data_IF_496111139786
#
_entry.id   IF_496111139786
#
_cell.length_a   1.000
_cell.length_b   1.000
_cell.length_c   1.000
_cell.angle_alpha   90.00
_cell.angle_beta   90.00
_cell.angle_gamma   90.00
#
_symmetry.space_group_name_H-M   'P 1'
#
loop_
_entity.id
_entity.type
_entity.pdbx_description
1 polymer ?
#
# COMPACT_ATOMS: atom_id res chain seq x y z
N UNK A 1 43.62 -8.22 -15.39
CA UNK A 1 41.92 -9.26 -15.97
C UNK A 1 41.05 -8.26 -16.13
N UNK A 2 40.66 -8.45 -17.23
CA UNK A 2 39.80 -7.70 -18.55
C UNK A 2 38.19 -7.51 -17.77
N UNK A 3 38.26 -5.75 -17.97
CA UNK A 3 36.97 -5.23 -18.05
C UNK A 3 35.40 -5.88 -19.02
N UNK A 4 35.72 -7.22 -19.73
CA UNK A 4 34.67 -7.78 -20.35
C UNK A 4 33.28 -8.24 -19.82
N UNK A 5 33.02 -8.09 -18.56
CA UNK A 5 31.98 -8.92 -18.06
C UNK A 5 30.38 -8.02 -17.80
N UNK A 6 30.79 -6.78 -17.70
CA UNK A 6 29.26 -6.03 -17.16
C UNK A 6 28.63 -5.62 -18.66
N UNK A 7 29.50 -5.43 -20.07
CA UNK A 7 29.08 -5.13 -21.08
C UNK A 7 28.42 -6.82 -21.80
N UNK A 8 28.54 -8.13 -22.03
CA UNK A 8 27.75 -8.99 -21.70
C UNK A 8 27.14 -9.63 -21.72
N UNK A 9 26.63 -9.18 -19.99
CA UNK A 9 25.56 -9.09 -19.40
C UNK A 9 24.34 -8.15 -20.20
N UNK A 10 24.78 -6.95 -19.90
CA UNK A 10 23.40 -6.23 -20.90
C UNK A 10 22.98 -6.83 -22.48
N UNK A 11 24.14 -7.01 -23.00
CA UNK A 11 23.98 -7.38 -24.69
C UNK A 11 23.13 -8.66 -24.36
N UNK A 12 23.11 -9.32 -23.73
CA UNK A 12 22.52 -10.95 -23.85
C UNK A 12 21.09 -10.88 -22.89
N UNK A 13 20.63 -9.47 -22.46
CA UNK A 13 19.29 -9.25 -22.02
C UNK A 13 18.00 -8.72 -22.77
N UNK A 14 18.94 -8.76 -24.06
CA UNK A 14 18.29 -7.92 -25.13
C UNK A 14 17.43 -9.11 -26.07
N UNK A 15 17.82 -10.70 -25.74
CA UNK A 15 16.94 -11.50 -26.68
C UNK A 15 15.75 -12.28 -25.65
N UNK A 16 15.18 -12.31 -26.91
CA UNK A 16 13.27 -12.77 -26.48
C UNK A 16 13.00 -12.41 -25.03
N UNK A 17 12.16 -11.26 -25.06
CA UNK A 17 10.68 -11.47 -24.89
C UNK A 17 9.58 -11.93 -25.07
N UNK A 18 9.87 -13.42 -25.17
CA UNK A 18 8.21 -14.13 -25.74
C UNK A 18 7.14 -13.60 -24.95
N UNK A 19 6.50 -12.97 -24.57
CA UNK A 19 5.40 -12.39 -23.83
C UNK A 19 4.21 -13.27 -24.36
N UNK A 20 4.27 -14.72 -23.93
CA UNK A 20 3.10 -15.31 -24.29
C UNK A 20 1.80 -14.19 -23.88
N UNK A 21 1.22 -13.72 -24.65
CA UNK A 21 0.28 -12.69 -24.46
C UNK A 21 -1.05 -13.82 -23.63
N UNK A 22 -0.96 -13.73 -22.13
CA UNK A 22 -1.93 -14.17 -21.51
C UNK A 22 -2.73 -12.91 -21.62
N UNK A 23 -3.88 -12.95 -21.86
CA UNK A 23 -5.15 -12.16 -22.04
C UNK A 23 -4.92 -11.03 -20.48
N UNK A 24 -4.29 -10.80 -19.75
CA UNK A 24 -3.69 -10.01 -19.01
C UNK A 24 -4.55 -8.25 -19.09
N UNK A 25 -5.47 -7.78 -17.68
CA UNK A 25 -5.47 -6.30 -18.01
C UNK A 25 -3.89 -5.30 -18.62
N UNK A 26 -4.80 -5.30 -19.87
CA UNK A 26 -3.50 -4.31 -20.63
C UNK A 26 -3.68 -3.11 -19.81
N UNK A 27 -2.45 -2.82 -19.10
CA UNK A 27 -2.54 -1.68 -18.72
C UNK A 27 -2.56 -0.43 -19.25
N UNK A 28 -3.54 0.37 -19.53
CA UNK A 28 -3.64 0.87 -20.47
C UNK A 28 -2.56 2.19 -20.14
N UNK A 29 -1.76 2.95 -21.37
CA UNK A 29 -1.37 3.93 -21.21
C UNK A 29 -0.88 4.52 -19.71
N UNK A 30 0.44 4.10 -19.26
CA UNK A 30 -0.06 4.75 -17.70
C UNK A 30 0.10 6.09 -17.54
N UNK A 31 -0.08 6.52 -17.45
CA UNK A 31 -0.10 8.47 -16.78
C UNK A 31 0.89 8.44 -15.74
N UNK A 32 1.82 8.78 -16.60
CA UNK A 32 3.38 9.10 -14.95
C UNK A 32 2.82 9.43 -13.80
N UNK A 33 2.22 10.69 -13.28
CA UNK A 33 1.58 10.51 -12.21
C UNK A 33 0.88 9.50 -11.40
N UNK A 34 0.51 8.13 -12.19
CA UNK A 34 0.40 7.26 -10.95
C UNK A 34 1.83 6.24 -10.93
N UNK A 35 2.75 7.01 -11.41
CA UNK A 35 4.21 5.94 -11.13
C UNK A 35 5.18 6.38 -10.23
N UNK A 36 4.81 7.64 -9.75
CA UNK A 36 5.21 8.37 -8.45
C UNK A 36 5.21 7.67 -7.33
N UNK A 37 6.54 7.35 -6.49
CA UNK A 37 6.49 7.36 -5.43
C UNK A 37 5.71 7.91 -4.30
N UNK A 38 5.44 7.69 -3.44
CA UNK A 38 4.60 8.71 -2.04
C UNK A 38 5.58 9.81 -1.57
N UNK A 39 6.77 9.45 -1.58
CA UNK A 39 7.78 10.53 -1.54
C UNK A 39 8.15 11.41 -2.70
N UNK A 40 8.01 11.56 -4.23
CA UNK A 40 8.36 12.20 -5.17
C UNK A 40 6.53 13.16 -4.89
N UNK A 41 6.12 12.05 -5.13
CA UNK A 41 4.68 12.79 -5.37
C UNK A 41 4.32 14.11 -3.92
N UNK A 42 4.69 13.71 -2.75
CA UNK A 42 4.75 14.69 -1.48
C UNK A 42 5.77 15.97 -1.68
N UNK A 43 6.42 15.64 -2.51
CA UNK A 43 8.11 16.32 -2.82
C UNK A 43 7.29 17.50 -3.78
N UNK A 44 6.87 16.70 -4.92
CA UNK A 44 6.61 17.85 -5.95
C UNK A 44 5.28 18.47 -5.51
N UNK A 45 4.15 18.10 -4.87
CA UNK A 45 3.25 19.10 -4.37
C UNK A 45 3.39 19.77 -3.26
N UNK A 46 4.57 19.64 -2.65
CA UNK A 46 5.26 21.14 -1.54
C UNK A 46 5.90 22.24 -2.38
N UNK A 47 6.60 21.60 -3.11
CA UNK A 47 6.96 22.63 -3.89
C UNK A 47 6.57 23.46 -5.21
N UNK A 48 4.89 22.79 -5.55
CA UNK A 48 4.34 23.38 -6.58
C UNK A 48 4.26 22.66 -7.84
N UNK A 49 5.26 22.25 -7.91
CA UNK A 49 5.25 21.52 -9.36
C UNK A 49 4.20 20.68 -9.67
N UNK A 50 3.43 20.02 -8.95
CA UNK A 50 2.39 19.27 -8.73
C UNK A 50 1.32 19.85 -8.00
N UNK A 51 -0.17 20.14 -8.79
CA UNK A 51 -1.26 20.27 -7.75
C UNK A 51 -1.82 18.96 -7.18
N UNK A 52 -2.10 19.27 -6.24
CA UNK A 52 -2.64 18.16 -4.77
C UNK A 52 -4.02 17.53 -5.88
N UNK A 53 -5.07 18.38 -6.39
CA UNK A 53 -5.95 17.78 -6.94
C UNK A 53 -5.86 17.18 -8.13
N UNK A 54 -4.72 17.60 -9.09
CA UNK A 54 -4.68 16.75 -10.12
C UNK A 54 -3.82 15.65 -10.20
N UNK A 55 -2.80 15.58 -8.95
CA UNK A 55 -2.64 14.11 -8.71
C UNK A 55 -4.22 13.06 -8.05
N UNK A 56 -4.59 13.40 -6.94
CA UNK A 56 -5.70 12.83 -6.59
C UNK A 56 -6.82 12.53 -7.57
N UNK A 57 -6.78 13.45 -8.55
CA UNK A 57 -8.17 12.78 -10.06
C UNK A 57 -7.56 11.81 -10.43
N UNK A 58 -5.95 12.05 -10.61
CA UNK A 58 -5.31 10.81 -11.18
C UNK A 58 -5.68 9.60 -10.71
N UNK A 59 -5.22 9.26 -9.68
CA UNK A 59 -5.68 8.50 -8.67
C UNK A 59 -7.10 7.24 -8.51
N UNK A 60 -7.77 8.97 -8.60
CA UNK A 60 -9.34 8.54 -8.21
C UNK A 60 -10.08 7.92 -9.21
N UNK A 61 -9.45 8.41 -11.01
CA UNK A 61 -9.55 8.24 -12.37
C UNK A 61 -9.21 6.59 -12.71
N UNK A 62 -8.16 6.66 -12.12
CA UNK A 62 -7.78 5.16 -12.00
C UNK A 62 -8.41 3.82 -11.19
N UNK A 63 -8.40 4.36 -9.75
CA UNK A 63 -9.57 3.61 -9.39
C UNK A 63 -10.39 3.50 -10.12
N UNK A 64 -11.81 4.22 -10.80
CA UNK A 64 -12.58 3.90 -11.54
C UNK A 64 -12.28 2.86 -12.63
N UNK A 65 -11.53 3.06 -13.09
CA UNK A 65 -11.07 2.27 -14.28
C UNK A 65 -10.29 0.81 -13.86
N UNK A 66 -10.07 0.78 -12.92
CA UNK A 66 -9.62 -0.93 -12.49
C UNK A 66 -11.00 -1.38 -11.23
N UNK A 67 -12.45 -0.98 -11.63
CA UNK A 67 -12.84 -1.21 -10.55
C UNK A 67 -13.39 -2.92 -10.09
N UNK A 68 -12.84 -3.25 -11.58
CA UNK A 68 -13.26 -5.01 -11.46
C UNK A 68 -12.26 -5.17 -10.69
N UNK A 69 -10.99 -4.80 -10.29
CA UNK A 69 -10.40 -5.24 -9.16
C UNK A 69 -10.86 -5.81 -7.58
N UNK A 70 -12.14 -4.97 -7.39
CA UNK A 70 -12.51 -4.59 -6.07
C UNK A 70 -12.11 -4.40 -5.25
N UNK A 71 -10.75 -3.86 -5.33
CA UNK A 71 -9.96 -3.27 -4.25
C UNK A 71 -10.61 -2.31 -3.07
N UNK A 72 -11.32 -1.57 -3.03
CA UNK A 72 -12.08 -0.75 -2.65
C UNK A 72 -13.60 -0.99 -2.53
N UNK A 73 -14.15 -0.57 -0.47
CA UNK A 73 -15.57 -0.97 -0.59
C UNK A 73 -16.08 0.36 -0.62
N UNK A 74 -15.33 1.67 0.21
CA UNK A 74 -16.04 2.72 0.25
C UNK A 74 -15.27 3.24 -0.30
N UNK A 75 -15.64 4.49 -1.18
CA UNK A 75 -14.70 6.10 -1.51
C UNK A 75 -15.64 6.73 -1.50
N UNK A 76 -15.26 8.29 -1.67
CA UNK A 76 -16.19 9.75 -1.52
C UNK A 76 -15.10 10.57 -3.09
N UNK A 77 -15.47 10.34 -4.22
CA UNK A 77 -14.41 11.19 -4.84
C UNK A 77 -14.57 12.48 -4.51
N UNK A 78 -15.83 13.10 -4.22
CA UNK A 78 -15.99 14.61 -3.86
C UNK A 78 -15.47 15.17 -2.92
N UNK A 79 -15.20 14.39 -1.69
CA UNK A 79 -14.35 14.48 -0.67
C UNK A 79 -13.28 14.13 -0.84
N UNK A 80 -12.19 13.50 -1.56
CA UNK A 80 -11.03 13.30 -1.96
C UNK A 80 -10.77 15.04 -2.70
N UNK A 81 -11.33 14.96 -3.84
CA UNK A 81 -10.90 16.36 -4.92
C UNK A 81 -10.66 17.97 -3.41
N UNK A 82 -11.78 17.70 -2.49
CA UNK A 82 -12.02 19.12 -2.13
C UNK A 82 -11.06 19.17 -1.22
N UNK A 83 -10.62 17.87 -0.36
CA UNK A 83 -9.65 18.02 0.37
C UNK A 83 -8.30 18.19 -0.30
N UNK A 84 -7.85 17.87 -1.29
CA UNK A 84 -6.74 18.43 -2.23
C UNK A 84 -6.92 19.53 -2.23
N UNK A 85 -7.92 19.92 -3.10
CA UNK A 85 -7.97 21.46 -3.50
C UNK A 85 -7.48 22.58 -2.49
N UNK A 86 -7.74 21.79 -1.27
CA UNK A 86 -8.18 22.32 0.39
C UNK A 86 -6.21 22.86 0.29
N UNK A 87 -5.41 21.20 0.14
CA UNK A 87 -4.19 21.60 0.05
C UNK A 87 -3.67 22.21 -0.60
N UNK A 88 -3.90 22.52 -1.68
CA UNK A 88 -3.52 23.48 -3.02
C UNK A 88 -4.06 25.22 -2.69
N UNK A 89 -4.51 25.51 -1.84
CA UNK A 89 -5.17 26.66 -1.27
C UNK A 89 -4.47 27.07 -0.24
N UNK A 90 -4.30 26.12 0.69
CA UNK A 90 -2.97 26.19 1.91
C UNK A 90 -1.86 26.75 1.41
N UNK A 91 -1.21 25.75 0.94
CA UNK A 91 0.69 25.90 0.10
C UNK A 91 0.07 27.29 -0.45
N UNK A 92 -0.56 27.46 -1.68
CA UNK A 92 -0.61 28.84 -2.04
C UNK A 92 -1.01 30.30 -1.11
N UNK A 93 -1.38 29.96 0.20
CA UNK A 93 -1.32 30.84 0.87
C UNK A 93 -0.35 31.35 1.90
N UNK A 94 0.85 30.30 1.34
CA UNK A 94 1.93 30.38 2.09
C UNK A 94 2.34 29.15 3.38
N UNK A 95 1.19 28.54 3.62
CA UNK A 95 1.10 27.85 4.28
C UNK A 95 1.78 26.17 4.58
N UNK A 96 2.54 26.08 5.35
CA UNK A 96 3.97 24.78 5.46
C UNK A 96 3.30 23.69 5.44
N UNK A 97 3.21 22.37 4.24
CA UNK A 97 2.31 21.49 4.45
C UNK A 97 3.01 20.52 5.47
N UNK A 98 2.61 19.31 5.85
CA UNK A 98 3.30 18.58 6.39
C UNK A 98 3.95 17.51 5.70
N UNK A 99 4.33 16.21 6.59
CA UNK A 99 5.05 15.74 5.87
C UNK A 99 4.43 14.30 4.69
N UNK A 100 3.39 14.20 4.98
CA UNK A 100 2.17 13.74 3.72
C UNK A 100 1.59 14.78 3.15
N UNK A 101 1.70 15.99 3.01
CA UNK A 101 0.39 17.57 2.62
C UNK A 101 0.16 16.74 1.08
N UNK A 102 -1.62 16.49 0.83
CA UNK A 102 -1.88 16.16 0.00
C UNK A 102 -1.76 15.05 -0.66
N UNK A 103 -0.85 13.90 0.14
CA UNK A 103 -0.86 12.36 -0.39
C UNK A 103 -2.51 11.47 -0.40
N UNK A 104 -2.95 10.96 -1.23
CA UNK A 104 -3.99 10.11 -1.00
C UNK A 104 -3.65 8.64 -0.75
N UNK A 105 -4.03 8.46 0.75
CA UNK A 105 -3.97 7.24 1.26
C UNK A 105 -4.84 6.29 1.12
N UNK A 106 -4.86 5.11 0.80
CA UNK A 106 -6.09 3.83 1.11
C UNK A 106 -6.04 3.20 2.57
N UNK A 107 -6.93 3.43 3.54
CA UNK A 107 -6.55 2.75 4.61
C UNK A 107 -7.85 0.86 4.33
N UNK A 108 -7.18 0.16 4.87
CA UNK A 108 -8.29 -1.60 5.02
C UNK A 108 -9.19 -1.00 5.78
N UNK A 109 -10.45 -1.74 5.44
CA UNK A 109 -11.47 -1.13 6.16
C UNK A 109 -12.10 -1.45 7.51
N UNK A 110 -10.89 -2.41 8.25
CA UNK A 110 -10.43 -2.40 9.46
C UNK A 110 -10.48 -1.22 10.58
N UNK A 111 -9.39 -0.42 9.63
CA UNK A 111 -9.08 0.90 10.65
C UNK A 111 -10.44 2.16 10.40
N UNK A 112 -11.13 2.20 11.84
CA UNK A 112 -11.77 3.26 12.08
C UNK A 112 -11.47 4.56 11.48
N UNK A 113 -12.77 5.61 10.54
CA UNK A 113 -12.30 6.53 10.28
C UNK A 113 -14.13 7.04 10.08
N UNK A 114 -13.91 8.39 10.74
CA UNK A 114 -15.17 8.95 10.85
C UNK A 114 -15.90 9.58 9.76
N UNK A 115 -14.99 10.09 8.29
CA UNK A 115 -15.68 10.30 7.15
C UNK A 115 -16.04 9.18 6.02
N UNK A 116 -16.00 7.88 6.60
CA UNK A 116 -16.90 6.90 5.49
C UNK A 116 -16.68 5.48 6.83
N UNK A 117 -17.67 4.60 6.28
CA UNK A 117 -17.97 3.49 6.96
C UNK A 117 -16.44 2.51 7.45
N UNK A 118 -16.70 1.92 8.58
CA UNK A 118 -15.62 0.79 8.44
C UNK A 118 -16.64 -0.37 9.00
N UNK A 119 -16.71 -1.03 8.55
CA UNK A 119 -17.42 -2.09 7.59
C UNK A 119 -16.35 -3.86 7.95
N UNK A 120 -15.63 -3.79 7.94
CA UNK A 120 -14.54 -5.09 8.22
C UNK A 120 -14.98 -5.93 7.08
N UNK A 121 -15.24 -5.74 6.05
CA UNK A 121 -16.51 -6.42 4.81
C UNK A 121 -17.24 -7.20 5.25
N UNK A 122 -17.88 -7.33 6.40
CA UNK A 122 -19.06 -7.74 6.81
C UNK A 122 -20.25 -7.09 6.70
N UNK A 123 -21.64 -6.96 6.14
CA UNK A 123 -23.14 -6.57 6.04
C UNK A 123 -23.15 -6.49 7.63
N UNK A 124 -23.08 -6.61 8.45
CA UNK A 124 -23.81 -6.34 10.07
C UNK A 124 -23.02 -4.66 10.42
N UNK A 125 -21.82 -4.69 10.17
CA UNK A 125 -21.64 -2.78 9.69
C UNK A 125 -21.21 -2.56 8.98
N UNK A 126 -22.28 -2.46 7.60
CA UNK A 126 -22.45 -1.82 6.78
C UNK A 126 -22.28 -0.28 7.01
N UNK A 127 -22.76 0.37 7.78
CA UNK A 127 -23.27 1.90 8.05
C UNK A 127 -22.34 1.97 9.41
N UNK A 128 -21.88 1.71 9.77
CA UNK A 128 -21.12 1.51 10.97
C UNK A 128 -20.14 2.54 11.00
N UNK A 129 -20.21 3.94 11.54
CA UNK A 129 -19.23 5.12 11.66
C UNK A 129 -18.54 5.00 13.20
N UNK A 130 -17.24 5.24 13.08
CA UNK A 130 -16.62 5.22 14.43
C UNK A 130 -17.08 6.29 14.88
N UNK A 131 -16.94 6.75 16.28
CA UNK A 131 -16.90 8.23 16.97
C UNK A 131 -15.63 8.89 16.82
N UNK A 132 -14.63 8.30 16.41
CA UNK A 132 -13.72 9.13 16.36
C UNK A 132 -12.28 8.26 15.39
N UNK A 133 -11.54 8.89 14.51
CA UNK A 133 -10.64 8.22 13.63
C UNK A 133 -9.81 7.16 14.29
N UNK A 134 -9.44 6.46 14.11
CA UNK A 134 -8.03 5.30 14.29
C UNK A 134 -6.88 6.15 15.16
N UNK A 135 -6.25 6.00 15.69
CA UNK A 135 -5.02 6.73 16.30
C UNK A 135 -4.15 6.86 15.14
N UNK A 136 -3.96 6.25 14.34
CA UNK A 136 -2.83 5.78 12.97
C UNK A 136 -3.73 6.65 12.50
N UNK A 137 -4.89 6.99 11.64
CA UNK A 137 -5.34 7.62 10.80
C UNK A 137 -5.14 9.37 11.57
N UNK A 138 -5.41 9.09 12.23
CA UNK A 138 -5.53 10.74 13.16
C UNK A 138 -3.98 11.18 13.13
N UNK A 139 -2.63 10.51 13.34
CA UNK A 139 -1.36 11.03 12.94
C UNK A 139 -1.31 11.34 11.07
N UNK A 140 -1.38 10.25 10.43
CA UNK A 140 -1.28 10.14 9.12
C UNK A 140 -2.10 11.57 8.54
N UNK A 141 -3.30 12.00 9.01
CA UNK A 141 -4.42 12.79 8.35
C UNK A 141 -3.77 14.34 8.91
N UNK A 142 -2.96 14.40 10.04
CA UNK A 142 -2.63 15.78 10.84
C UNK A 142 -1.36 15.83 10.02
N UNK A 143 -0.26 15.05 9.89
CA UNK A 143 1.02 15.06 8.48
C UNK A 143 0.48 15.27 7.03
N UNK A 144 -0.99 15.85 6.37
CA UNK A 144 -2.00 16.27 5.62
C UNK A 144 -2.02 15.37 4.83
N UNK A 145 -2.04 13.67 5.14
CA UNK A 145 -2.72 12.96 4.02
C UNK A 145 -4.22 13.21 3.84
N UNK A 146 -4.67 12.56 2.80
CA UNK A 146 -5.69 12.92 2.07
C UNK A 146 -6.40 11.12 2.49
N UNK A 147 -7.40 10.92 2.88
CA UNK A 147 -8.28 9.87 2.93
C UNK A 147 -8.39 9.40 1.37
N UNK A 148 -8.35 8.32 0.82
CA UNK A 148 -8.51 8.30 -0.53
C UNK A 148 -10.31 6.72 -0.74
N UNK A 149 -10.12 6.30 0.38
CA UNK A 149 -10.88 5.34 0.51
C UNK A 149 -10.86 4.44 1.39
N UNK A 150 -11.91 3.27 1.69
CA UNK A 150 -11.32 2.14 2.43
C UNK A 150 -11.79 0.79 1.33
N UNK A 151 -10.30 0.23 1.94
CA UNK A 151 -9.75 -0.90 0.74
C UNK A 151 -10.98 -2.44 1.69
N UNK A 152 -10.82 -3.35 0.57
CA UNK A 152 -11.67 -4.52 0.32
C UNK A 152 -10.60 -5.34 1.18
N UNK A 153 -11.13 -6.20 1.65
CA UNK A 153 -10.53 -7.37 3.01
C UNK A 153 -10.94 -8.62 2.84
N UNK A 154 -10.31 -9.49 3.17
CA UNK A 154 -11.28 -10.84 4.00
C UNK A 154 -11.73 -10.11 5.05
N UNK A 155 -13.33 -10.91 5.25
CA UNK A 155 -14.61 -10.70 6.42
C UNK A 155 -13.76 -10.42 8.06
N UNK A 156 -14.22 -9.52 8.29
CA UNK A 156 -13.48 -9.81 9.68
C UNK A 156 -11.73 -9.64 10.07
N UNK A 157 -11.10 -9.94 8.73
CA UNK A 157 -9.71 -9.76 8.93
C UNK A 157 -9.22 -11.47 8.93
N UNK A 158 -10.38 -12.24 8.74
CA UNK A 158 -10.15 -13.61 9.59
C UNK A 158 -9.82 -14.84 8.04
N UNK A 159 -8.95 -14.70 7.34
CA UNK A 159 -8.08 -15.43 6.63
C UNK A 159 -6.98 -14.75 5.27
N UNK A 160 -6.65 -15.15 4.44
CA UNK A 160 -5.84 -14.99 3.53
C UNK A 160 -5.74 -14.31 1.89
N UNK A 161 -7.24 -14.60 1.74
CA UNK A 161 -7.44 -14.44 0.53
C UNK A 161 -8.21 -13.46 -0.07
N UNK A 162 -8.76 -12.34 0.98
CA UNK A 162 -9.52 -11.29 0.85
C UNK A 162 -10.44 -11.50 -0.06
N UNK A 163 -11.76 -12.56 0.60
CA UNK A 163 -12.84 -12.89 -0.11
C UNK A 163 -13.87 -12.35 1.03
N UNK A 164 -15.25 -11.58 0.87
CA UNK A 164 -15.98 -11.76 1.87
C UNK A 164 -17.30 -11.52 0.87
N UNK A 165 -18.16 -11.96 1.58
CA UNK A 165 -19.77 -12.53 1.28
C UNK A 165 -20.47 -10.99 0.83
N UNK A 166 -19.87 -9.78 1.47
CA UNK A 166 -21.23 -8.76 1.45
C UNK A 166 -20.57 -8.27 0.39
N UNK A 167 -19.18 -7.95 -0.15
CA UNK A 167 -18.55 -6.79 -0.99
C UNK A 167 -17.54 -7.69 -2.00
N UNK A 168 -17.49 -9.05 -1.75
CA UNK A 168 -17.64 -10.46 -2.59
C UNK A 168 -15.81 -10.14 -2.65
N UNK A 169 -15.11 -10.22 -3.59
CA UNK A 169 -13.45 -11.08 -3.79
C UNK A 169 -12.63 -10.29 -4.49
N UNK A 170 -11.40 -9.62 -3.79
CA UNK A 170 -10.35 -8.92 -4.43
C UNK A 170 -9.53 -9.79 -5.47
N UNK A 171 -9.69 -9.09 -6.51
CA UNK A 171 -8.35 -9.85 -7.59
C UNK A 171 -7.51 -9.39 -7.84
N UNK A 172 -6.75 -10.52 -7.88
CA UNK A 172 -5.21 -9.85 -8.15
C UNK A 172 -4.46 -9.02 -9.47
N UNK A 173 -4.14 -7.92 -9.31
CA UNK A 173 -3.91 -7.23 -10.37
C UNK A 173 -2.90 -7.61 -11.80
N UNK A 174 -2.00 -8.93 -11.31
CA UNK A 174 -1.13 -9.32 -12.36
C UNK A 174 -2.15 -10.64 -13.01
N UNK A 175 -3.11 -10.99 -12.51
CA UNK A 175 -3.60 -12.69 -13.13
C UNK A 175 -5.43 -12.20 -12.18
N UNK A 176 -6.33 -11.74 -12.51
CA UNK A 176 -7.99 -11.50 -11.79
C UNK A 176 -8.14 -12.69 -11.39
N UNK A 177 -7.63 -14.13 -11.75
CA UNK A 177 -8.05 -15.47 -11.62
C UNK A 177 -7.24 -15.98 -10.40
N UNK A 178 -6.47 -15.31 -9.88
CA UNK A 178 -5.82 -15.40 -8.83
C UNK A 178 -5.85 -14.40 -7.92
N UNK A 179 -6.00 -14.42 -6.24
CA UNK A 179 -6.21 -14.40 -5.10
C UNK A 179 -5.20 -13.00 -4.99
N UNK A 180 -4.73 -12.23 -4.36
CA UNK A 180 -3.76 -10.93 -4.28
C UNK A 180 -3.53 -11.67 -2.52
N UNK A 181 -3.86 -11.94 -1.80
CA UNK A 181 -3.43 -12.82 -0.72
C UNK A 181 -4.39 -12.17 0.15
N UNK A 182 -4.11 -11.76 2.11
CA UNK A 182 -5.18 -11.26 2.63
C UNK A 182 -4.49 -11.30 3.76
N UNK A 183 -4.81 -10.28 4.83
CA UNK A 183 -6.58 -9.89 4.84
C UNK A 183 -6.45 -8.29 4.22
N UNK A 184 -5.28 -8.03 4.18
CA UNK A 184 -5.30 -6.46 3.11
C UNK A 184 -5.10 -6.17 2.00
N UNK A 185 -5.37 -7.46 1.43
CA UNK A 185 -5.66 -7.83 -0.24
C UNK A 185 -6.25 -6.55 -0.85
N UNK A 186 -6.99 -6.07 -0.74
CA UNK A 186 -7.43 -4.45 -1.34
C UNK A 186 -6.37 -3.67 -1.02
N UNK A 187 -5.98 -3.38 -0.15
CA UNK A 187 -4.76 -2.20 -0.07
C UNK A 187 -3.20 -2.84 -0.86
N UNK A 188 -3.13 -4.27 -0.72
CA UNK A 188 -1.93 -4.42 -1.73
C UNK A 188 -2.49 -4.11 -3.21
N UNK A 189 -3.28 -4.60 -3.69
CA UNK A 189 -3.78 -4.62 -4.79
C UNK A 189 -4.51 -3.02 -5.25
N UNK A 190 -4.82 -1.96 -4.60
CA UNK A 190 -4.76 -0.82 -4.62
C UNK A 190 -3.62 0.15 -4.77
N UNK A 191 -2.23 -0.45 -4.28
CA UNK A 191 -1.04 0.05 -4.49
C UNK A 191 -0.25 -0.28 -5.79
N UNK A 192 0.16 -2.15 -5.74
CA UNK A 192 0.35 -2.82 -7.19
C UNK A 192 -0.59 -2.30 -8.27
N UNK A 193 -1.45 -1.96 -8.52
CA UNK A 193 -2.36 -1.54 -9.34
C UNK A 193 -2.00 0.13 -9.72
N UNK A 194 -1.66 0.77 -8.83
CA UNK A 194 -1.00 2.07 -8.68
C UNK A 194 -2.47 2.73 -8.87
N UNK A 195 -2.96 2.72 -8.12
CA UNK A 195 -4.44 3.25 -7.36
C UNK A 195 -4.12 4.27 -6.69
N UNK A 196 -2.90 4.09 -5.75
CA UNK A 196 -2.52 4.64 -4.91
C UNK A 196 -0.57 4.83 -5.35
N UNK A 197 -0.24 5.37 -4.41
CA UNK A 197 1.06 5.28 -3.76
C UNK A 197 1.41 4.71 -2.87
N UNK A 198 0.88 4.31 -1.72
CA UNK A 198 0.88 3.74 -0.18
C UNK A 198 -0.06 3.46 0.13
N UNK A 199 -0.46 2.75 1.54
CA UNK A 199 -1.84 2.91 2.01
C UNK A 199 -1.49 1.58 3.30
N UNK A 200 -2.17 1.71 3.96
CA UNK A 200 -2.27 1.11 5.74
C UNK A 200 -2.70 -0.08 5.08
N UNK A 201 -2.47 -1.62 5.85
CA UNK A 201 -3.02 -2.55 6.28
C UNK A 201 -2.99 -2.95 8.02
N UNK A 202 -3.39 -3.78 7.82
CA UNK A 202 -3.22 -4.28 9.41
C UNK A 202 -3.04 -5.78 9.01
N UNK A 203 -2.43 -6.34 10.38
CA UNK A 203 -1.51 -7.77 9.96
C UNK A 203 -1.24 -8.28 11.88
N UNK A 204 -1.99 -9.20 11.56
CA UNK A 204 -2.22 -10.35 13.46
C UNK A 204 -1.38 -11.55 12.94
N UNK A 205 -1.26 -12.06 11.79
CA UNK A 205 -0.49 -13.23 11.17
C UNK A 205 -0.60 -13.56 9.88
N UNK A 206 0.56 -11.88 9.04
CA UNK A 206 0.68 -11.97 7.75
C UNK A 206 -0.16 -11.43 6.95
N UNK A 207 -0.91 -10.66 7.48
CA UNK A 207 -2.33 -10.27 7.05
C UNK A 207 -1.88 -8.53 6.14
N UNK A 208 -0.82 -8.28 6.32
CA UNK A 208 0.40 -7.26 5.05
C UNK A 208 1.15 -7.84 4.97
N UNK A 209 1.81 -8.74 4.63
CA UNK A 209 2.82 -9.53 4.28
C UNK A 209 2.51 -10.47 2.85
N UNK A 210 1.53 -11.26 3.82
CA UNK A 210 1.01 -12.12 2.69
C UNK A 210 0.50 -11.26 1.36
N UNK A 211 -0.39 -10.39 1.29
CA UNK A 211 -0.65 -9.61 -0.12
C UNK A 211 0.14 -8.86 -0.55
N UNK A 212 1.16 -8.51 0.58
CA UNK A 212 2.29 -7.74 -0.06
C UNK A 212 3.26 -8.66 -1.10
N UNK A 213 3.41 -9.41 -0.35
CA UNK A 213 4.02 -10.68 -1.32
C UNK A 213 3.56 -11.05 -2.56
N UNK A 214 2.22 -11.53 -2.28
CA UNK A 214 1.56 -11.92 -4.15
C UNK A 214 0.80 -11.03 -4.97
N UNK A 215 0.99 -9.56 -4.12
CA UNK A 215 0.59 -8.40 -5.22
C UNK A 215 2.33 -7.55 -5.67
N UNK A 216 3.54 -8.33 -4.87
CA UNK A 216 4.86 -7.70 -6.08
C UNK A 216 5.12 -6.31 -5.28
N UNK A 217 4.70 -5.85 -3.70
CA UNK A 217 5.20 -4.77 -3.31
C UNK A 217 6.17 -4.90 -2.03
N UNK A 218 6.55 -3.70 -1.57
CA UNK A 218 6.45 -3.75 -0.11
C UNK A 218 5.48 -4.02 1.01
N UNK A 219 5.71 -4.37 2.24
CA UNK A 219 4.99 -4.09 3.44
C UNK A 219 5.74 -4.42 4.56
N UNK A 220 5.20 -3.31 5.97
CA UNK A 220 6.15 -3.49 6.63
C UNK A 220 4.94 -3.92 8.05
N UNK A 221 5.63 -5.25 8.73
CA UNK A 221 4.32 -5.72 10.00
C UNK A 221 5.90 -4.91 10.97
N UNK A 222 5.27 -3.92 11.55
CA UNK A 222 5.96 -3.64 12.60
C UNK A 222 6.23 -4.41 14.11
N UNK A 223 6.84 -3.97 14.76
CA UNK A 223 7.16 -4.43 16.62
C UNK A 223 5.71 -3.84 16.68
N UNK A 224 4.81 -5.13 17.49
CA UNK A 224 3.99 -4.92 17.96
C UNK A 224 3.83 -3.78 19.41
N UNK A 225 2.85 -2.64 19.14
CA UNK A 225 2.87 -1.88 20.13
C UNK A 225 3.98 -0.69 19.40
N UNK A 226 4.49 -0.87 18.48
CA UNK A 226 5.34 0.78 18.08
C UNK A 226 4.23 1.44 16.87
N UNK A 227 3.16 0.94 16.56
CA UNK A 227 1.72 1.77 16.16
C UNK A 227 0.54 1.66 17.01
N UNK A 228 0.11 3.15 16.50
CA UNK A 228 -1.06 3.18 17.69
C UNK A 228 -2.31 2.14 17.05
N UNK A 229 -2.50 1.50 18.01
CA UNK A 229 -3.89 0.53 17.70
C UNK A 229 -5.16 0.80 17.71
N UNK A 230 -5.28 1.84 18.17
CA UNK A 230 -6.70 2.38 19.11
C UNK A 230 -7.50 2.61 17.83
N UNK A 231 -8.83 2.48 17.80
CA UNK A 231 -9.75 2.60 16.82
C UNK A 231 -9.71 1.77 15.43
N UNK A 232 -9.04 0.57 15.72
CA UNK A 232 -9.00 -0.95 14.80
C UNK A 232 -10.10 -1.60 15.17
N UNK A 233 -10.48 -2.50 14.40
CA UNK A 233 -11.06 -3.55 14.59
C UNK A 233 -10.41 -4.67 14.90
N UNK A 234 -10.41 -5.42 16.53
CA UNK A 234 -9.62 -6.50 17.00
C UNK A 234 -9.84 -7.92 16.12
N UNK A 235 -8.76 -8.42 15.67
CA UNK A 235 -8.64 -10.04 15.69
C UNK A 235 -8.03 -10.81 17.21
N UNK A 236 -7.06 -9.88 17.19
CA UNK A 236 -5.78 -10.91 18.09
C UNK A 236 -5.61 -9.76 18.77
N UNK A 237 -5.45 -8.96 19.87
CA UNK A 237 -5.60 -7.28 20.36
C UNK A 237 -3.30 -7.69 20.55
N UNK A 238 -2.98 -8.97 21.05
CA UNK A 238 -2.03 -9.37 21.50
C UNK A 238 -0.73 -9.29 20.45
N UNK A 239 -1.81 -9.50 19.20
CA UNK A 239 -0.90 -9.83 17.98
C UNK A 239 -1.31 -8.76 16.49
N UNK A 240 -1.97 -8.04 17.04
CA UNK A 240 -2.55 -7.13 15.74
C UNK A 240 -1.52 -6.53 15.72
N UNK A 241 -1.10 -5.35 14.76
CA UNK A 241 -0.61 -4.40 14.33
C UNK A 241 -0.96 -3.76 13.03
N UNK A 242 -1.40 -2.25 12.90
CA UNK A 242 -1.25 -1.53 12.10
C UNK A 242 0.24 -1.61 10.86
N UNK A 243 0.14 -1.46 9.37
CA UNK A 243 1.42 -0.68 9.45
C UNK A 243 1.05 -0.78 7.34
N UNK A 244 2.31 0.38 6.84
CA UNK A 244 2.31 0.39 5.76
C UNK A 244 2.69 -0.32 4.85
N UNK A 245 2.03 -0.26 3.48
CA UNK A 245 2.48 -0.95 2.58
C UNK A 245 2.55 -0.19 1.03
N UNK A 246 3.42 -0.46 0.94
CA UNK A 246 4.21 0.79 -0.78
C UNK A 246 5.16 -0.15 -1.50
N UNK A 247 4.90 0.52 -2.58
CA UNK A 247 6.27 0.08 -4.07
C UNK A 247 7.23 0.00 -3.63
N UNK A 248 7.93 1.15 -2.89
CA UNK A 248 9.40 1.13 -1.93
C UNK A 248 9.27 1.33 -0.52
N UNK A 249 10.50 0.64 -0.33
CA UNK A 249 10.70 0.33 0.87
C UNK A 249 10.80 2.13 1.54
N UNK A 250 11.91 2.97 0.46
CA UNK A 250 11.69 4.45 0.98
C UNK A 250 10.40 5.04 1.55
N UNK A 251 9.28 4.28 0.80
CA UNK A 251 7.96 5.05 1.00
C UNK A 251 7.26 4.02 2.64
N UNK A 252 7.75 3.19 2.84
CA UNK A 252 7.78 2.50 3.93
C UNK A 252 8.31 3.41 5.27
N UNK A 253 9.35 3.87 4.95
CA UNK A 253 10.02 4.67 5.89
C UNK A 253 9.78 6.25 6.26
N UNK A 254 9.63 6.79 5.33
CA UNK A 254 8.59 8.13 5.20
C UNK A 254 7.09 7.92 6.31
N UNK A 255 6.36 6.76 5.76
CA UNK A 255 5.27 6.30 6.57
C UNK A 255 5.34 5.95 8.15
N UNK A 256 6.39 5.27 8.16
CA UNK A 256 7.04 4.60 9.72
C UNK A 256 7.35 5.70 10.08
N UNK A 257 7.98 6.99 9.70
CA UNK A 257 8.74 8.05 10.31
C UNK A 257 7.27 9.13 10.91
N UNK A 258 6.19 9.09 9.87
CA UNK A 258 5.02 9.93 10.41
C UNK A 258 4.09 9.24 11.33
N UNK A 259 3.97 7.98 11.29
CA UNK A 259 3.46 6.99 12.63
C UNK A 259 3.97 6.75 13.54
N UNK A 260 4.83 6.96 14.01
CA UNK A 260 5.99 7.16 15.03
C UNK A 260 6.36 7.97 15.52
N UNK A 261 6.63 9.19 15.03
CA UNK A 261 7.08 10.79 15.02
C UNK A 261 8.54 10.44 15.17
N UNK A 262 9.61 9.36 14.84
CA UNK A 262 11.11 9.18 14.61
C UNK A 262 10.91 9.72 13.63
N UNK A 263 12.56 10.15 13.67
CA UNK A 263 12.93 10.85 12.48
C UNK A 263 13.44 9.41 11.12
N UNK A 264 13.62 9.35 9.83
CA UNK A 264 14.41 8.52 8.56
C UNK A 264 15.40 8.26 8.98
N UNK A 265 16.01 7.44 9.76
CA UNK A 265 17.45 6.57 9.79
C UNK A 265 17.84 6.03 8.72
N UNK A 266 18.69 7.07 7.86
CA UNK A 266 19.24 6.41 6.71
C UNK A 266 21.01 5.39 7.50
N UNK A 267 20.82 5.02 7.77
CA UNK A 267 22.58 4.12 7.80
C UNK A 267 22.59 3.42 6.84
N UNK A 268 24.06 3.67 6.47
CA UNK A 268 24.74 2.48 5.52
C UNK A 268 25.39 1.67 6.14
N UNK A 269 24.64 0.23 5.89
CA UNK A 269 24.87 -0.90 6.30
C UNK A 269 25.76 -1.45 5.40
N UNK A 270 26.80 -2.41 5.91
CA UNK A 270 27.93 -2.84 5.25
C UNK A 270 27.33 -4.39 5.43
N UNK A 271 26.96 -4.81 3.71
CA UNK A 271 26.39 -6.30 3.51
C UNK A 271 27.07 -7.42 4.19
N UNK A 272 28.33 -6.93 4.30
CA UNK A 272 29.75 -8.19 4.51
C UNK A 272 29.39 -8.67 6.46
N UNK A 273 28.66 -7.26 6.50
CA UNK A 273 28.56 -7.48 8.11
C UNK A 273 27.20 -7.76 8.78
N UNK A 274 26.27 -8.36 7.94
CA UNK A 274 24.93 -9.00 8.10
C UNK A 274 25.15 -10.38 8.24
N UNK A 275 24.55 -10.50 9.11
CA UNK A 275 24.41 -12.30 9.50
C UNK A 275 22.75 -12.33 9.00
N UNK A 276 22.37 -13.28 7.99
CA UNK A 276 21.32 -13.69 7.64
C UNK A 276 21.34 -15.75 7.79
N UNK A 277 19.98 -15.44 9.10
CA UNK A 277 19.68 -17.16 9.23
C UNK A 277 18.55 -17.50 8.24
N UNK A 278 19.35 -18.51 8.17
CA UNK A 278 17.86 -19.23 6.94
C UNK A 278 17.35 -21.05 7.49
N UNK A 279 16.27 -20.97 8.21
CA UNK A 279 15.49 -22.01 8.36
C UNK A 279 15.72 -23.28 7.84
N UNK A 280 16.47 -23.98 8.39
CA UNK A 280 16.91 -25.51 7.05
C UNK A 280 15.21 -26.22 7.55
N UNK A 281 14.10 -26.20 8.45
CA UNK A 281 13.04 -26.54 8.31
C UNK A 281 12.22 -26.53 7.49
N UNK A 282 12.61 -25.00 6.78
CA UNK A 282 11.19 -24.46 6.04
C UNK A 282 12.41 -24.97 4.65
N UNK A 283 13.28 -25.00 4.35
CA UNK A 283 14.05 -25.11 2.82
C UNK A 283 13.73 -26.65 2.78
N UNK A 284 13.91 -27.58 3.48
CA UNK A 284 14.18 -29.15 3.29
C UNK A 284 12.64 -29.68 2.84
N UNK A 285 11.44 -28.48 3.15
CA UNK A 285 10.32 -29.23 2.39
C UNK A 285 10.21 -28.75 0.90
N UNK A 286 10.71 -28.49 -0.08
CA UNK A 286 10.99 -28.55 -1.29
C UNK A 286 10.62 -27.38 -2.35
N UNK A 287 9.76 -27.05 -1.49
CA UNK A 287 9.01 -25.85 -2.18
C UNK A 287 9.58 -24.31 -2.14
N UNK A 288 10.91 -23.63 -1.72
CA UNK A 288 11.89 -23.00 -1.64
C UNK A 288 13.24 -23.44 -2.38
N UNK A 289 13.30 -24.44 -3.46
CA UNK A 289 14.79 -24.44 -4.36
C UNK A 289 14.91 -23.73 -4.96
N UNK A 290 13.95 -22.66 -5.34
CA UNK A 290 14.48 -21.31 -6.05
C UNK A 290 15.04 -20.35 -5.69
N UNK A 291 14.63 -20.03 -4.28
CA UNK A 291 15.90 -19.01 -3.21
C UNK A 291 16.93 -19.18 -2.92
N UNK A 292 17.28 -20.49 -3.17
CA UNK A 292 18.36 -21.01 -2.68
C UNK A 292 19.84 -20.72 -4.07
N UNK A 293 19.23 -20.21 -5.01
CA UNK A 293 20.04 -19.98 -6.27
C UNK A 293 20.45 -18.60 -6.52
N UNK A 294 19.71 -18.01 -5.72
CA UNK A 294 19.70 -15.96 -5.99
C UNK A 294 20.16 -15.55 -4.51
N UNK A 295 21.09 -16.22 -4.05
CA UNK A 295 21.80 -15.88 -2.68
C UNK A 295 23.63 -16.47 -2.89
#
# INVERSE_FOLDING_TARGET
MTSTTRRKFLAKSSALAVFSAVPGVAFSANNPLTELSAAEAVGMIVRGDLRAEDYARTLVDRCAQLKDLNAFISQDRDSVLEAARTVDQERTRGKQLGALGGLPIPLKDSIGTTALPTTCGTRSLRSFRPKEDAAVWQRLSEAGAILLGKTNLHEMSLGWTSANQAYGLVRNPYDPRCIPGGSSGGTAVAVSARMAPAGIGEDTNGSIRVPAAMCGIAGLRPTHGRYPGAGVMPLAPSLDTVGPMARTVSDLCLLDSVITGDPIVSSSVNLNDVRIGVSRAISAKGRCARLATLI
#
